data_IF_977606410717
#
_entry.id   IF_977606410717
#
_cell.length_a   1.000
_cell.length_b   1.000
_cell.length_c   1.000
_cell.angle_alpha   90.00
_cell.angle_beta   90.00
_cell.angle_gamma   90.00
#
_symmetry.space_group_name_H-M   'P 1'
#
loop_
_entity.id
_entity.type
_entity.pdbx_description
1 polymer ?
#
# COMPACT_ATOMS: atom_id res chain seq x y z
N UNK A 1 -24.34 -8.24 8.93
CA UNK A 1 -23.42 -8.25 8.54
C UNK A 1 -23.25 -7.58 6.40
N UNK A 2 -22.67 -6.45 6.21
CA UNK A 2 -22.20 -6.40 5.13
C UNK A 2 -20.96 -7.14 4.61
N UNK A 3 -20.73 -7.78 3.29
CA UNK A 3 -19.37 -8.10 3.15
C UNK A 3 -19.13 -7.19 2.19
N UNK A 4 -17.52 -6.75 2.71
CA UNK A 4 -16.81 -5.77 1.63
C UNK A 4 -16.27 -6.59 0.51
N UNK A 5 -16.61 -6.42 -0.37
CA UNK A 5 -16.00 -6.72 -2.00
C UNK A 5 -14.73 -6.35 -2.27
N UNK A 6 -13.89 -7.08 -3.18
CA UNK A 6 -12.81 -6.53 -3.17
C UNK A 6 -12.19 -5.59 -3.20
N UNK A 7 -12.66 -5.20 -4.46
CA UNK A 7 -12.51 -3.53 -4.47
C UNK A 7 -12.66 -2.51 -3.61
N UNK A 8 -14.26 -2.88 -2.88
CA UNK A 8 -14.01 -1.84 -2.08
C UNK A 8 -13.05 -1.74 -0.85
N UNK A 9 -12.74 -3.10 -0.48
CA UNK A 9 -11.48 -3.30 0.30
C UNK A 9 -10.18 -3.01 0.09
N UNK A 10 -9.63 -2.67 -1.11
CA UNK A 10 -8.67 -2.38 -1.79
C UNK A 10 -8.51 -0.48 -1.89
N UNK A 11 -9.79 -0.13 -2.19
CA UNK A 11 -9.97 1.55 -1.84
C UNK A 11 -9.95 2.00 -0.52
N UNK A 12 -10.35 1.34 0.21
CA UNK A 12 -10.53 1.59 1.55
C UNK A 12 -8.85 1.18 2.42
N UNK A 13 -7.98 0.86 1.63
CA UNK A 13 -6.50 -0.17 2.43
C UNK A 13 -5.48 0.75 1.81
N UNK A 14 -5.64 2.07 0.37
CA UNK A 14 -5.33 2.69 0.05
C UNK A 14 -5.08 3.91 1.05
N UNK A 15 -5.76 4.55 1.22
CA UNK A 15 -5.94 5.62 2.23
C UNK A 15 -5.16 5.28 3.62
N UNK A 16 -5.51 4.30 4.27
CA UNK A 16 -4.90 3.64 5.63
C UNK A 16 -3.46 3.28 5.74
N UNK A 17 -3.19 2.83 3.44
CA UNK A 17 -1.44 2.78 4.03
C UNK A 17 -0.86 4.31 3.53
N UNK A 18 -1.56 5.40 3.08
CA UNK A 18 -0.95 6.76 3.14
C UNK A 18 -1.02 7.61 4.08
N UNK A 19 -1.40 7.28 5.27
CA UNK A 19 -1.96 7.55 6.78
C UNK A 19 0.06 7.13 7.03
N UNK A 20 0.63 5.64 7.01
CA UNK A 20 1.46 4.93 7.47
C UNK A 20 2.92 5.69 6.95
N UNK A 21 2.43 6.08 5.45
CA UNK A 21 3.64 6.65 4.74
C UNK A 21 3.89 7.74 5.24
N UNK A 22 2.97 8.69 5.74
CA UNK A 22 2.25 10.05 6.01
C UNK A 22 3.81 10.46 7.59
N UNK A 23 2.93 9.12 8.53
CA UNK A 23 3.09 9.67 9.36
C UNK A 23 4.82 9.10 9.66
N UNK A 24 5.28 8.19 8.90
CA UNK A 24 6.80 7.62 8.74
C UNK A 24 7.67 8.81 8.61
N UNK A 25 7.22 9.54 6.75
CA UNK A 25 7.78 10.31 6.67
C UNK A 25 7.98 11.53 7.10
N UNK A 26 6.63 12.07 8.17
CA UNK A 26 7.27 12.98 9.31
C UNK A 26 7.56 13.06 10.77
N UNK A 27 7.66 11.27 10.96
CA UNK A 27 8.26 11.49 12.18
C UNK A 27 9.94 11.93 12.34
N UNK A 28 9.90 12.74 13.29
CA UNK A 28 10.79 13.07 13.74
C UNK A 28 11.71 11.54 14.43
N UNK A 29 12.52 10.61 14.21
CA UNK A 29 13.04 9.30 14.51
C UNK A 29 14.89 9.92 14.35
N UNK A 30 15.25 9.78 15.44
CA UNK A 30 16.84 9.87 15.96
C UNK A 30 17.37 7.69 16.04
N UNK A 31 17.21 7.43 16.49
CA UNK A 31 17.53 5.57 16.31
C UNK A 31 17.52 5.44 15.01
N UNK A 32 18.63 5.06 14.29
CA UNK A 32 18.92 4.39 12.76
C UNK A 32 18.59 3.17 12.61
N UNK A 33 18.29 2.27 13.34
CA UNK A 33 17.38 1.17 13.32
C UNK A 33 15.84 1.18 12.99
N UNK A 34 15.57 2.59 13.82
CA UNK A 34 13.88 3.27 13.96
C UNK A 34 13.73 3.75 12.65
N UNK A 35 14.82 4.46 12.10
CA UNK A 35 14.57 5.00 10.64
C UNK A 35 14.44 3.81 9.49
N UNK A 36 15.35 2.97 9.61
CA UNK A 36 15.57 2.12 8.31
C UNK A 36 13.91 1.42 8.82
N UNK A 37 13.34 1.07 9.86
CA UNK A 37 12.21 0.35 9.68
C UNK A 37 11.46 1.36 9.04
N UNK A 38 10.86 2.94 9.30
CA UNK A 38 10.45 3.65 9.04
C UNK A 38 10.24 3.64 7.45
N UNK A 39 11.84 3.08 6.98
CA UNK A 39 12.08 4.05 5.49
C UNK A 39 11.28 2.25 4.64
N UNK A 40 11.45 1.39 5.17
CA UNK A 40 10.85 -0.12 4.53
C UNK A 40 9.22 -0.02 4.95
N UNK A 41 8.58 1.00 5.49
CA UNK A 41 7.59 0.85 5.72
C UNK A 41 6.92 1.75 4.66
N UNK A 42 7.76 2.91 4.47
CA UNK A 42 7.30 3.62 3.18
C UNK A 42 7.45 3.22 2.15
N UNK A 43 8.33 2.31 1.61
CA UNK A 43 8.76 1.19 0.78
C UNK A 43 7.57 0.26 0.14
N UNK A 44 7.58 -0.63 1.26
CA UNK A 44 6.19 -1.36 0.96
C UNK A 44 4.88 -1.25 0.47
N UNK A 45 4.46 0.56 1.52
CA UNK A 45 3.41 0.31 1.41
C UNK A 45 2.90 1.26 0.39
N UNK A 46 3.75 1.83 -0.19
CA UNK A 46 4.22 2.59 -1.87
C UNK A 46 4.17 1.53 -3.04
N UNK A 47 4.53 0.27 -2.53
CA UNK A 47 4.52 -0.63 -3.65
C UNK A 47 3.00 -1.24 -3.77
N UNK A 48 2.63 -1.62 -1.90
CA UNK A 48 1.29 -2.12 -2.13
C UNK A 48 -0.15 -1.55 -2.76
N UNK A 49 0.41 0.17 -2.41
CA UNK A 49 -0.84 0.77 -3.08
C UNK A 49 -0.76 1.03 -4.60
N UNK A 50 0.27 1.01 -5.08
CA UNK A 50 0.50 0.75 -7.04
C UNK A 50 -0.06 -0.51 -7.20
N UNK A 51 0.15 -1.77 -6.61
CA UNK A 51 -0.41 -2.57 -6.78
C UNK A 51 -1.83 -3.08 -6.63
N UNK A 52 -2.57 -2.24 -6.01
CA UNK A 52 -3.78 -2.23 -5.57
C UNK A 52 -4.94 -1.36 -6.33
N UNK A 53 -3.63 -0.09 -6.89
CA UNK A 53 -4.66 0.63 -7.91
C UNK A 53 -4.62 -0.14 -9.45
N UNK A 54 -3.47 -1.23 -9.53
CA UNK A 54 -3.36 -1.63 -10.78
C UNK A 54 -4.72 -2.95 -10.91
N UNK A 55 -5.08 -3.62 -9.78
CA UNK A 55 -5.77 -4.68 -9.30
C UNK A 55 -7.31 -3.90 -9.59
N UNK A 56 -7.68 -2.59 -8.74
CA UNK A 56 -9.13 -1.70 -9.34
C UNK A 56 -9.11 -1.85 -10.70
N UNK A 57 -7.87 -1.45 -11.38
CA UNK A 57 -8.35 -1.12 -12.51
C UNK A 57 -8.29 -2.05 -13.47
N UNK A 58 -7.78 -3.02 -13.57
CA UNK A 58 -8.26 -4.74 -14.11
C UNK A 58 -9.74 -4.78 -13.61
N UNK A 59 -9.83 -5.36 -12.56
CA UNK A 59 -11.33 -5.56 -12.25
C UNK A 59 -12.57 -4.76 -12.52
N UNK A 60 -11.86 -3.69 -12.62
CA UNK A 60 -12.97 -2.59 -13.31
C UNK A 60 -12.94 -2.29 -15.10
N UNK A 61 -12.64 -3.27 -15.34
CA UNK A 61 -12.48 -3.55 -17.06
C UNK A 61 -11.45 -3.22 -17.82
N UNK A 62 -10.28 -2.67 -17.08
CA UNK A 62 -8.91 -2.26 -17.52
C UNK A 62 -7.88 -3.16 -17.89
N UNK A 63 -6.69 -3.29 -18.29
CA UNK A 63 -5.57 -3.62 -18.32
C UNK A 63 -5.70 -4.98 -17.52
N UNK A 64 -5.18 -6.33 -17.85
CA UNK A 64 -4.92 -6.83 -16.72
C UNK A 64 -3.53 -6.62 -15.92
N UNK A 65 -3.89 -6.67 -14.81
CA UNK A 65 -2.45 -6.42 -13.60
C UNK A 65 -1.74 -7.73 -13.10
N UNK A 66 -0.50 -7.23 -13.93
CA UNK A 66 0.19 -8.64 -13.26
C UNK A 66 0.89 -8.29 -11.63
N UNK A 67 0.26 -8.75 -10.60
CA UNK A 67 0.93 -8.48 -9.55
C UNK A 67 2.10 -8.72 -9.19
N UNK A 68 3.41 -8.07 -9.51
CA UNK A 68 4.59 -8.64 -8.77
C UNK A 68 4.63 -9.06 -7.75
N UNK A 69 4.44 -10.53 -7.45
CA UNK A 69 3.85 -11.45 -6.23
C UNK A 69 5.28 -10.83 -5.65
N UNK A 70 5.95 -10.07 -4.93
CA UNK A 70 7.12 -9.65 -4.77
C UNK A 70 7.82 -10.86 -4.01
N UNK A 71 8.91 -10.99 -4.35
CA UNK A 71 9.56 -11.63 -3.14
C UNK A 71 11.10 -11.91 -3.69
N UNK A 72 11.40 -11.84 -5.09
CA UNK A 72 12.56 -12.66 -5.63
C UNK A 72 12.10 -12.69 -6.99
#
# INVERSE_FOLDING_TARGET
QATVDDTAWMKAMIPHHSIAILTSTRADISDPRVRALADSIIEAQTLEIAEMKALIADLEGGPAATPEVDGR
#
